data_IF_253854581527
#
_entry.id   IF_253854581527
#
_cell.length_a   1.000
_cell.length_b   1.000
_cell.length_c   1.000
_cell.angle_alpha   90.00
_cell.angle_beta   90.00
_cell.angle_gamma   90.00
#
_symmetry.space_group_name_H-M   'P 1'
#
loop_
_entity.id
_entity.type
_entity.pdbx_description
1 polymer ?
#
# COMPACT_ATOMS: atom_id res chain seq x y z
N UNK A 1 -29.60 -9.70 3.02
CA UNK A 1 -28.14 -9.83 2.54
C UNK A 1 -27.39 -11.04 2.44
N UNK A 2 -26.50 -10.61 1.49
CA UNK A 2 -26.34 -11.86 0.39
C UNK A 2 -25.35 -12.73 1.20
N UNK A 3 -24.65 -13.82 1.04
CA UNK A 3 -23.67 -14.61 1.41
C UNK A 3 -22.55 -13.64 0.80
N UNK A 4 -22.57 -12.97 -0.05
CA UNK A 4 -22.03 -12.51 -1.10
C UNK A 4 -21.15 -10.97 -0.43
N UNK A 5 -22.54 -10.24 0.12
CA UNK A 5 -22.41 -9.24 0.93
C UNK A 5 -21.66 -9.30 2.28
N UNK A 6 -21.79 -10.51 3.00
CA UNK A 6 -21.36 -11.21 4.54
C UNK A 6 -19.87 -11.35 4.40
N UNK A 7 -19.50 -11.96 3.22
CA UNK A 7 -17.89 -12.06 3.03
C UNK A 7 -17.17 -10.89 2.53
N UNK A 8 -18.00 -9.79 1.50
CA UNK A 8 -16.86 -8.65 1.21
C UNK A 8 -17.24 -8.02 2.32
N UNK A 9 -17.78 -7.72 3.26
CA UNK A 9 -17.98 -6.58 4.54
C UNK A 9 -17.59 -7.21 5.57
N UNK A 10 -18.42 -8.75 5.91
CA UNK A 10 -17.97 -9.15 7.53
C UNK A 10 -16.71 -9.32 7.76
N UNK A 11 -16.32 -10.68 6.26
CA UNK A 11 -15.28 -11.29 6.70
C UNK A 11 -14.01 -11.16 6.67
N UNK A 12 -14.13 -10.56 5.16
CA UNK A 12 -12.77 -10.08 4.12
C UNK A 12 -12.46 -8.95 4.53
N UNK A 13 -12.29 -7.82 5.32
CA UNK A 13 -11.84 -6.63 6.16
C UNK A 13 -10.72 -7.36 6.99
N UNK A 14 -11.31 -8.30 7.76
CA UNK A 14 -10.20 -8.98 8.47
C UNK A 14 -9.48 -10.24 8.38
N UNK A 15 -9.50 -10.85 7.48
CA UNK A 15 -8.53 -10.94 6.84
C UNK A 15 -7.69 -10.06 5.58
N UNK A 16 -7.67 -9.92 4.99
CA UNK A 16 -6.82 -8.35 4.76
C UNK A 16 -5.86 -7.78 5.82
N UNK A 17 -6.46 -7.37 6.94
CA UNK A 17 -5.81 -6.82 7.81
C UNK A 17 -4.88 -7.77 8.29
N UNK A 18 -5.25 -8.99 8.66
CA UNK A 18 -4.56 -10.01 8.98
C UNK A 18 -3.75 -10.07 8.20
N UNK A 19 -3.17 -10.44 7.10
CA UNK A 19 -2.74 -9.94 5.99
C UNK A 19 -1.50 -9.26 5.87
N UNK A 20 -2.37 -8.16 5.98
CA UNK A 20 -1.59 -7.08 6.18
C UNK A 20 -0.46 -6.50 6.92
N UNK A 21 -0.68 -7.06 8.21
CA UNK A 21 -0.11 -7.29 9.74
C UNK A 21 0.99 -7.91 9.62
N UNK A 22 0.41 -9.19 9.55
CA UNK A 22 1.57 -10.01 9.83
C UNK A 22 2.66 -10.81 8.35
N UNK A 23 2.16 -10.29 7.18
CA UNK A 23 2.80 -10.71 6.29
C UNK A 23 4.12 -9.69 6.29
N UNK A 24 3.26 -7.92 6.89
CA UNK A 24 4.88 -6.60 6.85
C UNK A 24 5.32 -7.37 8.27
N UNK A 25 4.57 -8.02 9.54
CA UNK A 25 5.70 -8.18 10.23
C UNK A 25 7.15 -9.45 9.78
N UNK A 26 6.52 -10.12 9.54
CA UNK A 26 7.35 -11.30 9.06
C UNK A 26 8.07 -10.62 7.66
N UNK A 27 7.79 -10.35 6.84
CA UNK A 27 8.94 -9.32 5.86
C UNK A 27 9.97 -8.68 6.09
N UNK A 28 9.32 -7.61 7.15
CA UNK A 28 10.32 -6.77 7.97
C UNK A 28 11.76 -7.50 8.59
N UNK A 29 11.10 -8.79 9.34
CA UNK A 29 11.86 -9.40 10.14
C UNK A 29 12.68 -10.21 9.20
N UNK A 30 12.74 -10.59 8.55
CA UNK A 30 13.27 -11.56 7.43
C UNK A 30 13.73 -11.35 6.21
N UNK A 31 13.38 -10.59 5.99
CA UNK A 31 13.63 -9.80 4.25
C UNK A 31 13.73 -8.63 4.23
N UNK A 32 15.12 -7.86 4.66
CA UNK A 32 14.87 -6.52 5.28
C UNK A 32 15.43 -5.91 3.69
N UNK A 33 16.81 -6.58 2.71
CA UNK A 33 17.01 -6.57 1.73
C UNK A 33 16.06 -5.84 0.58
N UNK A 34 14.82 -6.67 0.69
CA UNK A 34 13.68 -6.25 -0.52
C UNK A 34 12.75 -5.18 0.48
N UNK A 35 13.20 -4.67 1.58
CA UNK A 35 12.40 -3.58 1.82
C UNK A 35 13.19 -2.32 1.72
N UNK A 36 12.65 -1.82 0.33
CA UNK A 36 13.04 -0.73 -0.25
C UNK A 36 12.17 -0.44 -1.35
N UNK A 37 12.10 1.48 -1.67
CA UNK A 37 11.44 1.79 -2.67
C UNK A 37 11.09 1.51 -4.37
N UNK A 38 12.48 0.94 -4.65
CA UNK A 38 12.42 0.28 -5.60
C UNK A 38 12.75 1.29 -7.02
N UNK A 39 13.28 2.73 -6.24
CA UNK A 39 13.45 3.87 -7.42
C UNK A 39 13.83 3.59 -8.86
N UNK A 40 13.21 3.66 -9.53
CA UNK A 40 13.35 4.01 -11.01
C UNK A 40 13.30 5.02 -11.66
N UNK A 41 13.59 6.38 -10.54
CA UNK A 41 13.99 7.42 -10.94
C UNK A 41 16.07 7.85 -11.72
N UNK A 42 16.41 6.63 -11.48
CA UNK A 42 17.56 7.04 -12.47
C UNK A 42 17.59 6.33 -13.55
N UNK A 43 16.94 5.64 -13.84
CA UNK A 43 16.49 5.29 -15.56
C UNK A 43 15.98 6.24 -15.95
N UNK A 44 14.57 7.18 -15.54
CA UNK A 44 13.69 7.71 -16.02
C UNK A 44 13.84 9.33 -14.81
N UNK A 45 14.77 9.81 -15.62
CA UNK A 45 14.40 11.24 -14.58
C UNK A 45 13.50 12.60 -14.86
N UNK A 46 13.13 12.53 -16.15
CA UNK A 46 12.55 13.50 -16.42
C UNK A 46 10.54 13.61 -15.76
N UNK A 47 9.97 12.27 -16.71
CA UNK A 47 8.71 12.98 -16.32
C UNK A 47 8.21 12.52 -15.00
N UNK A 48 8.94 11.23 -14.71
CA UNK A 48 9.08 10.82 -13.30
C UNK A 48 8.46 11.56 -12.10
N UNK A 49 10.02 13.10 -11.79
CA UNK A 49 9.40 13.52 -10.75
C UNK A 49 8.52 14.26 -10.49
N UNK A 50 8.05 14.83 -11.91
CA UNK A 50 6.81 15.51 -11.73
C UNK A 50 5.49 14.71 -11.30
N UNK A 51 4.89 12.83 -11.74
CA UNK A 51 4.52 12.68 -12.03
C UNK A 51 4.79 11.99 -10.33
N UNK A 52 6.06 11.42 -10.01
CA UNK A 52 5.88 11.17 -9.00
C UNK A 52 5.37 12.15 -7.57
N UNK A 53 5.69 13.45 -7.18
CA UNK A 53 5.38 14.54 -6.70
C UNK A 53 3.64 14.89 -6.42
N UNK A 54 3.31 14.68 -7.89
CA UNK A 54 1.49 15.03 -8.06
C UNK A 54 0.66 14.00 -7.64
N UNK A 55 1.48 12.81 -7.78
CA UNK A 55 0.98 11.47 -6.57
C UNK A 55 0.99 11.21 -5.29
N UNK A 56 2.39 11.56 -4.94
CA UNK A 56 2.33 11.18 -3.12
C UNK A 56 1.97 12.46 -2.13
N UNK A 57 1.81 13.91 -3.10
CA UNK A 57 1.37 14.83 -2.19
C UNK A 57 -0.37 14.46 -2.85
N UNK A 58 -1.24 14.19 -3.65
CA UNK A 58 -2.43 13.59 -3.64
C UNK A 58 -2.72 12.31 -2.53
N UNK A 59 -2.24 11.41 -2.75
CA UNK A 59 -2.29 10.62 -1.92
C UNK A 59 -2.11 10.63 -0.76
N UNK A 60 -1.02 10.95 0.28
CA UNK A 60 -0.96 11.87 1.54
C UNK A 60 -2.08 12.67 1.90
N UNK A 61 -2.39 13.45 0.91
CA UNK A 61 -3.48 14.78 1.00
C UNK A 61 -5.29 13.34 1.84
N UNK A 62 -5.11 12.64 0.52
CA UNK A 62 -6.20 11.44 0.44
C UNK A 62 -6.24 10.69 2.12
N UNK A 63 -5.09 10.13 2.47
CA UNK A 63 -4.91 9.51 3.56
C UNK A 63 -5.42 10.59 4.82
N UNK A 64 -4.58 11.27 4.71
CA UNK A 64 -5.57 12.53 6.01
C UNK A 64 -6.82 12.39 6.15
N UNK A 65 -7.42 12.57 4.81
CA UNK A 65 -8.55 13.26 4.74
C UNK A 65 -9.45 11.59 5.07
N UNK A 66 -9.00 10.52 4.97
CA UNK A 66 -9.58 9.22 5.29
C UNK A 66 -9.42 8.27 6.29
N UNK A 67 -8.56 9.11 6.66
CA UNK A 67 -8.10 8.57 8.30
C UNK A 67 -9.10 9.49 9.60
#
# INVERSE_FOLDING_TARGET
MTYFDRFLFGYYPYLALTVFLLGSLVRFDREQYTWKSDSSQLLRHGTLRWGSNLFHIGVLFLFVGHT
#
